data_IF_046660929492
#
_entry.id   IF_046660929492
#
_cell.length_a   1.000
_cell.length_b   1.000
_cell.length_c   1.000
_cell.angle_alpha   90.00
_cell.angle_beta   90.00
_cell.angle_gamma   90.00
#
_symmetry.space_group_name_H-M   'P 1'
#
loop_
_entity.id
_entity.type
_entity.pdbx_description
1 polymer ?
#
# COMPACT_ATOMS: atom_id res chain seq x y z
N UNK A 1 10.64 -37.14 -54.22
CA UNK A 1 9.80 -36.83 -53.37
C UNK A 1 10.23 -36.68 -52.07
N UNK A 2 10.79 -35.56 -50.94
CA UNK A 2 11.03 -35.61 -49.59
C UNK A 2 9.70 -35.49 -48.87
N UNK A 3 9.62 -36.46 -47.87
CA UNK A 3 9.05 -36.61 -46.87
C UNK A 3 9.40 -35.27 -45.81
N UNK A 4 7.78 -34.60 -45.87
CA UNK A 4 7.45 -33.28 -44.91
C UNK A 4 7.38 -34.44 -43.34
N UNK A 5 8.05 -34.46 -42.69
CA UNK A 5 7.48 -34.43 -41.24
C UNK A 5 6.62 -33.16 -40.45
N UNK A 6 5.19 -33.53 -39.97
CA UNK A 6 4.79 -32.71 -39.22
C UNK A 6 5.22 -32.38 -37.80
N UNK A 7 5.30 -31.28 -37.65
CA UNK A 7 5.59 -31.00 -35.87
C UNK A 7 4.89 -31.47 -34.80
N UNK A 8 5.33 -31.87 -33.60
CA UNK A 8 4.76 -32.31 -32.37
C UNK A 8 3.92 -31.82 -31.93
N UNK A 9 2.58 -31.46 -32.10
CA UNK A 9 1.95 -30.80 -31.01
C UNK A 9 1.58 -31.26 -29.33
N UNK A 10 2.42 -30.36 -28.55
CA UNK A 10 2.78 -30.92 -27.44
C UNK A 10 0.84 -30.30 -26.85
N UNK A 11 0.00 -31.44 -26.77
CA UNK A 11 -1.17 -31.41 -26.01
C UNK A 11 -0.94 -31.97 -24.61
N UNK A 12 -1.05 -30.76 -23.63
CA UNK A 12 -0.88 -31.34 -22.44
C UNK A 12 -2.27 -32.19 -22.32
N UNK A 13 -2.16 -33.22 -21.49
CA UNK A 13 -3.05 -33.68 -20.99
C UNK A 13 -4.08 -33.08 -19.52
N UNK A 14 -5.08 -33.54 -19.43
CA UNK A 14 -6.39 -32.62 -18.21
C UNK A 14 -5.30 -33.26 -16.61
N UNK A 15 -4.98 -34.67 -16.86
CA UNK A 15 -3.60 -35.30 -16.04
C UNK A 15 -2.98 -34.83 -15.44
N UNK A 16 -2.01 -34.18 -16.30
CA UNK A 16 -1.15 -33.27 -16.68
C UNK A 16 -1.41 -31.81 -15.49
N UNK A 17 -2.12 -31.15 -16.10
CA UNK A 17 -3.05 -30.46 -15.06
C UNK A 17 -3.30 -30.49 -14.24
N UNK A 18 -3.43 -31.36 -13.67
CA UNK A 18 -4.48 -31.84 -12.49
C UNK A 18 -3.08 -32.25 -11.47
N UNK A 19 -2.19 -32.71 -11.94
CA UNK A 19 -1.09 -33.22 -10.89
C UNK A 19 -0.64 -31.96 -10.87
N UNK A 20 -0.45 -31.04 -11.75
CA UNK A 20 0.78 -29.39 -12.00
C UNK A 20 0.31 -28.93 -10.94
N UNK A 21 -1.68 -28.75 -10.82
CA UNK A 21 -2.24 -28.50 -9.78
C UNK A 21 -2.04 -28.59 -8.34
N UNK A 22 -2.10 -30.44 -8.37
CA UNK A 22 -1.95 -30.82 -6.86
C UNK A 22 -0.32 -30.49 -6.35
N UNK A 23 0.20 -30.57 -7.61
CA UNK A 23 2.04 -30.38 -6.97
C UNK A 23 2.19 -28.91 -6.70
N UNK A 24 1.75 -27.89 -7.55
CA UNK A 24 1.67 -26.02 -6.51
C UNK A 24 0.86 -26.17 -5.65
N UNK A 25 -0.16 -26.65 -5.29
CA UNK A 25 -1.01 -26.71 -3.81
C UNK A 25 -0.15 -27.05 -3.12
N UNK A 26 0.55 -28.57 -2.94
CA UNK A 26 1.60 -29.18 -1.95
C UNK A 26 2.26 -28.01 -1.74
N UNK A 27 3.17 -27.11 -3.01
CA UNK A 27 4.32 -26.48 -2.61
C UNK A 27 3.63 -25.29 -1.81
N UNK A 28 2.61 -24.50 -1.43
CA UNK A 28 1.98 -24.05 -1.38
C UNK A 28 1.55 -23.66 0.08
N UNK A 29 1.69 -25.08 0.41
CA UNK A 29 0.70 -25.57 1.92
C UNK A 29 2.53 -25.71 2.46
N UNK A 30 3.20 -26.45 2.04
CA UNK A 30 4.85 -26.85 2.91
C UNK A 30 5.62 -25.14 2.73
N UNK A 31 5.35 -24.24 2.02
CA UNK A 31 5.52 -22.55 1.79
C UNK A 31 5.43 -21.73 3.39
N UNK A 32 3.78 -22.50 3.67
CA UNK A 32 2.58 -21.35 4.20
C UNK A 32 2.90 -22.19 5.97
N UNK A 33 3.46 -23.30 5.94
CA UNK A 33 4.00 -24.33 7.16
C UNK A 33 5.60 -23.90 7.26
N UNK A 34 6.32 -23.56 6.36
CA UNK A 34 7.64 -23.50 6.80
C UNK A 34 7.69 -21.87 7.53
N UNK A 35 6.90 -21.03 6.85
CA UNK A 35 7.29 -19.33 7.24
C UNK A 35 6.34 -19.48 8.69
N UNK A 36 5.26 -20.17 8.84
CA UNK A 36 4.51 -20.26 10.29
C UNK A 36 5.55 -20.70 11.27
N UNK A 37 5.97 -22.27 10.77
CA UNK A 37 7.04 -22.59 11.81
C UNK A 37 8.55 -21.62 12.57
N UNK A 38 9.01 -21.04 11.41
CA UNK A 38 9.91 -20.17 11.40
C UNK A 38 9.89 -18.73 12.38
N UNK A 39 8.86 -17.97 11.72
CA UNK A 39 7.77 -17.29 12.85
C UNK A 39 8.23 -17.79 14.11
N UNK A 40 7.18 -18.88 14.71
CA UNK A 40 7.15 -19.63 16.06
C UNK A 40 8.11 -19.49 16.83
N UNK A 41 9.45 -20.13 15.75
CA UNK A 41 10.83 -20.31 16.42
C UNK A 41 11.57 -19.36 16.59
N UNK A 42 11.90 -18.30 15.83
CA UNK A 42 11.90 -17.19 15.81
C UNK A 42 11.74 -16.55 16.87
N UNK A 43 10.41 -16.36 17.33
CA UNK A 43 9.82 -15.63 18.37
C UNK A 43 10.44 -16.00 19.89
N UNK A 44 9.86 -17.51 20.08
CA UNK A 44 10.60 -17.85 21.50
C UNK A 44 11.79 -18.05 21.35
N UNK A 45 12.86 -17.67 20.15
CA UNK A 45 13.93 -17.66 20.81
C UNK A 45 14.47 -16.01 20.76
N UNK A 46 14.30 -14.86 20.39
CA UNK A 46 14.05 -13.30 20.58
C UNK A 46 14.02 -13.40 22.40
N UNK A 47 13.26 -13.88 22.83
CA UNK A 47 13.08 -13.62 24.35
C UNK A 47 14.57 -13.91 25.60
N UNK A 48 15.15 -14.54 24.38
CA UNK A 48 16.43 -15.67 24.73
C UNK A 48 18.42 -15.01 24.38
N UNK A 49 18.25 -13.82 24.20
CA UNK A 49 19.96 -13.55 23.76
C UNK A 49 20.80 -13.88 24.40
N UNK A 50 21.61 -15.06 24.80
CA UNK A 50 23.01 -15.29 24.64
C UNK A 50 23.65 -15.96 23.78
N UNK A 51 24.34 -15.14 22.64
CA UNK A 51 25.17 -15.62 21.70
C UNK A 51 25.67 -17.30 21.30
N UNK A 52 25.83 -18.35 22.75
CA UNK A 52 25.69 -19.56 22.56
C UNK A 52 24.24 -20.55 21.47
N UNK A 53 23.60 -19.81 21.69
CA UNK A 53 21.82 -20.54 21.17
C UNK A 53 22.22 -20.30 19.82
N UNK A 54 22.47 -19.11 19.38
CA UNK A 54 22.55 -19.46 17.57
C UNK A 54 23.02 -20.22 16.69
N UNK A 55 24.08 -20.95 17.33
CA UNK A 55 24.67 -22.49 16.49
C UNK A 55 23.49 -23.40 16.22
N UNK A 56 23.08 -23.65 17.95
CA UNK A 56 22.02 -24.29 18.23
C UNK A 56 20.97 -24.32 17.10
N UNK A 57 20.36 -22.77 17.08
CA UNK A 57 19.18 -22.55 16.32
C UNK A 57 19.12 -22.32 14.60
N UNK A 58 20.23 -22.60 14.27
CA UNK A 58 21.21 -22.99 12.90
C UNK A 58 20.71 -24.53 12.53
N UNK A 59 21.17 -24.89 13.37
CA UNK A 59 20.72 -26.65 13.08
C UNK A 59 19.49 -27.21 13.52
N UNK A 60 18.39 -26.52 14.30
CA UNK A 60 16.98 -26.69 14.18
C UNK A 60 16.48 -26.34 12.73
N UNK A 61 16.51 -24.69 12.09
CA UNK A 61 16.26 -24.33 10.87
C UNK A 61 16.58 -25.00 9.89
N UNK A 62 17.89 -25.19 9.80
CA UNK A 62 18.33 -26.52 8.53
C UNK A 62 17.32 -27.83 8.98
N UNK A 63 17.20 -28.11 9.73
CA UNK A 63 16.37 -28.93 10.08
C UNK A 63 14.85 -28.83 9.62
N UNK A 64 14.31 -28.20 10.08
CA UNK A 64 12.83 -27.40 9.66
C UNK A 64 12.58 -27.13 8.00
N UNK A 65 13.78 -26.45 7.30
CA UNK A 65 13.73 -26.39 6.34
C UNK A 65 14.01 -27.45 5.33
N UNK A 66 14.70 -28.31 5.72
CA UNK A 66 14.98 -29.76 5.28
C UNK A 66 13.36 -30.63 5.28
N UNK A 67 12.32 -30.43 6.70
CA UNK A 67 11.36 -31.43 6.49
C UNK A 67 10.06 -30.40 6.09
N UNK A 68 10.30 -29.28 5.35
CA UNK A 68 9.69 -28.70 4.61
C UNK A 68 9.89 -28.58 2.83
N UNK A 69 10.67 -29.86 2.64
CA UNK A 69 10.67 -30.08 1.40
C UNK A 69 12.16 -29.37 0.86
N UNK A 70 12.79 -28.12 1.53
CA UNK A 70 13.94 -27.51 0.46
C UNK A 70 15.32 -27.89 0.79
N UNK A 71 16.43 -28.05 -0.15
CA UNK A 71 17.31 -28.64 0.14
C UNK A 71 17.81 -27.83 0.91
N UNK A 72 18.37 -26.59 1.76
CA UNK A 72 18.95 -25.74 2.38
C UNK A 72 17.84 -25.18 3.07
N UNK A 73 18.70 -24.27 4.24
CA UNK A 73 18.12 -23.06 4.71
C UNK A 73 17.69 -21.77 3.84
N UNK A 74 19.30 -21.30 3.41
CA UNK A 74 19.09 -19.70 2.84
C UNK A 74 18.18 -20.04 1.52
N UNK A 75 18.12 -21.58 1.00
CA UNK A 75 17.11 -21.80 -0.52
C UNK A 75 15.59 -21.21 0.38
N UNK A 76 15.18 -21.92 1.50
CA UNK A 76 13.75 -21.72 1.86
C UNK A 76 13.94 -20.41 2.47
N UNK A 77 14.60 -19.71 3.08
CA UNK A 77 14.55 -18.39 3.38
C UNK A 77 14.29 -16.82 2.40
N UNK A 78 14.39 -17.50 0.60
CA UNK A 78 14.95 -16.76 -0.17
C UNK A 78 13.80 -17.30 -1.16
N UNK A 79 12.71 -18.47 -0.99
CA UNK A 79 11.94 -18.83 -2.10
C UNK A 79 11.10 -18.87 -1.37
N UNK A 80 10.62 -19.22 -0.33
CA UNK A 80 9.23 -19.61 0.77
C UNK A 80 8.92 -18.15 0.95
N UNK A 81 7.40 -17.89 0.44
CA UNK A 81 6.62 -16.93 0.44
C UNK A 81 5.49 -17.18 1.63
N UNK A 82 4.85 -16.04 2.07
CA UNK A 82 3.54 -16.47 2.84
C UNK A 82 2.70 -16.15 1.56
N UNK A 83 1.35 -16.65 2.17
CA UNK A 83 -0.16 -16.12 1.00
C UNK A 83 -0.15 -15.13 0.11
N UNK A 84 0.96 -14.24 0.82
CA UNK A 84 0.61 -12.77 -0.13
C UNK A 84 2.35 -12.42 -0.72
N UNK A 85 3.07 -13.59 -1.07
CA UNK A 85 4.36 -13.26 -1.74
C UNK A 85 5.54 -12.70 -1.00
N UNK A 86 5.59 -12.77 0.38
CA UNK A 86 6.61 -11.93 1.13
C UNK A 86 7.35 -13.44 1.69
N UNK A 87 9.04 -12.97 1.99
CA UNK A 87 9.43 -14.05 2.06
C UNK A 87 9.59 -13.41 3.82
N UNK A 88 10.34 -14.10 4.53
CA UNK A 88 10.32 -14.06 6.01
C UNK A 88 11.13 -12.79 6.15
N UNK A 89 12.03 -12.68 5.48
CA UNK A 89 12.54 -11.06 5.75
C UNK A 89 11.72 -10.04 5.14
N UNK A 90 11.33 -10.14 4.55
CA UNK A 90 10.37 -8.77 4.22
C UNK A 90 9.12 -8.79 5.36
N UNK A 91 8.79 -9.80 5.96
CA UNK A 91 7.91 -9.51 6.77
C UNK A 91 8.38 -9.43 8.34
N UNK A 92 9.56 -9.57 8.32
CA UNK A 92 10.12 -9.29 9.57
C UNK A 92 10.83 -7.57 9.62
N UNK A 93 11.45 -6.90 8.72
CA UNK A 93 11.26 -5.73 8.54
C UNK A 93 10.03 -5.00 7.92
N UNK A 94 8.79 -5.53 7.56
CA UNK A 94 7.83 -4.81 7.81
C UNK A 94 7.29 -4.89 9.29
N UNK A 95 7.52 -5.55 10.67
CA UNK A 95 7.27 -5.39 11.44
C UNK A 95 8.29 -5.00 12.39
N UNK A 96 9.25 -4.04 11.77
CA UNK A 96 10.24 -3.42 12.15
C UNK A 96 10.73 -4.52 13.54
N UNK A 97 11.06 -5.75 12.99
CA UNK A 97 11.75 -6.71 14.18
C UNK A 97 13.32 -7.01 13.45
N UNK A 98 14.23 -5.79 13.54
CA UNK A 98 14.93 -5.73 13.26
C UNK A 98 15.97 -7.04 13.52
N UNK A 99 15.99 -7.32 14.90
CA UNK A 99 17.09 -8.26 15.71
C UNK A 99 16.55 -9.56 14.54
N UNK A 100 14.76 -10.04 14.43
CA UNK A 100 14.68 -11.50 13.93
C UNK A 100 15.53 -10.79 12.07
N UNK A 101 15.05 -10.13 11.68
CA UNK A 101 15.59 -9.65 10.13
C UNK A 101 17.18 -9.89 10.39
N UNK A 102 18.34 -9.63 11.41
CA UNK A 102 19.60 -9.89 11.11
C UNK A 102 19.67 -11.20 11.04
N UNK A 103 18.61 -12.07 12.26
CA UNK A 103 19.03 -13.68 12.19
C UNK A 103 19.05 -14.06 11.35
N UNK A 104 17.82 -13.36 10.50
CA UNK A 104 17.32 -13.67 8.77
C UNK A 104 18.60 -14.51 8.16
N UNK A 105 19.38 -12.79 8.02
CA UNK A 105 20.44 -12.37 7.06
C UNK A 105 21.69 -13.35 7.24
N UNK A 106 21.74 -13.38 8.68
CA UNK A 106 23.22 -14.15 8.92
C UNK A 106 22.83 -15.35 9.02
N UNK A 107 21.16 -16.00 8.57
CA UNK A 107 21.13 -17.21 8.11
C UNK A 107 20.87 -17.66 7.08
N UNK A 108 21.49 -16.85 5.89
CA UNK A 108 21.16 -17.06 4.54
C UNK A 108 19.81 -15.98 3.55
N UNK A 109 19.19 -15.37 4.33
CA UNK A 109 18.47 -14.66 3.76
C UNK A 109 19.29 -13.53 3.14
N UNK A 110 18.23 -13.10 1.83
CA UNK A 110 18.99 -12.23 0.71
C UNK A 110 18.32 -10.84 0.67
N UNK A 111 18.60 -9.52 0.43
CA UNK A 111 17.86 -8.65 0.21
C UNK A 111 17.38 -8.94 -1.30
N UNK A 112 15.96 -9.21 -1.35
CA UNK A 112 15.54 -9.22 -2.76
C UNK A 112 14.75 -7.90 -3.16
N UNK A 113 14.63 -7.19 -4.15
CA UNK A 113 13.57 -6.39 -4.58
C UNK A 113 12.34 -5.41 -3.67
N UNK A 114 11.63 -6.68 -3.22
CA UNK A 114 10.55 -6.02 -2.40
C UNK A 114 11.70 -5.86 -0.87
N UNK A 115 12.30 -6.79 -0.43
CA UNK A 115 13.47 -6.68 1.01
C UNK A 115 13.72 -5.34 1.00
N UNK A 116 14.40 -4.98 0.55
CA UNK A 116 14.88 -3.54 -0.17
C UNK A 116 14.10 -2.46 -0.11
N UNK A 117 12.91 -2.35 -0.61
CA UNK A 117 11.76 -1.87 -0.37
C UNK A 117 11.36 -1.57 1.10
N UNK A 118 11.32 -2.79 1.32
CA UNK A 118 10.33 -2.62 3.29
C UNK A 118 11.78 -2.15 3.98
N UNK A 119 12.83 -2.55 3.55
CA UNK A 119 13.80 -1.76 4.51
C UNK A 119 14.25 -0.34 4.08
N UNK A 120 13.56 -0.20 3.24
CA UNK A 120 13.43 2.18 2.88
C UNK A 120 12.95 2.14 4.05
N UNK A 121 11.47 2.27 3.62
CA UNK A 121 10.61 2.47 4.65
C UNK A 121 10.69 1.94 6.13
N UNK A 122 11.30 0.88 6.60
CA UNK A 122 11.47 0.30 8.14
C UNK A 122 12.44 1.20 8.80
N UNK A 123 13.44 1.55 8.20
CA UNK A 123 14.64 2.45 8.86
C UNK A 123 14.35 3.58 9.19
N UNK A 124 12.97 4.21 8.41
CA UNK A 124 12.76 5.51 8.64
C UNK A 124 12.08 6.07 10.31
N UNK A 125 11.98 4.71 10.89
CA UNK A 125 11.15 4.40 11.91
C UNK A 125 11.88 4.53 13.04
N UNK A 126 11.31 5.09 14.47
CA UNK A 126 12.73 5.02 15.60
C UNK A 126 13.35 3.98 15.67
N UNK A 127 12.50 2.70 15.47
CA UNK A 127 13.61 1.32 16.13
C UNK A 127 14.57 1.04 14.65
N UNK A 128 14.29 1.66 13.82
CA UNK A 128 14.67 1.17 12.35
C UNK A 128 15.95 2.32 12.39
N UNK A 129 16.23 3.49 12.87
CA UNK A 129 17.19 4.48 13.32
C UNK A 129 18.18 3.67 14.35
N UNK A 130 17.50 3.46 15.60
CA UNK A 130 18.32 2.74 16.88
C UNK A 130 18.56 1.25 16.19
N UNK A 131 18.15 0.92 15.21
CA UNK A 131 18.97 -0.42 14.92
C UNK A 131 20.11 -0.34 14.15
N UNK A 132 20.11 0.84 13.06
CA UNK A 132 21.07 0.99 12.27
C UNK A 132 22.25 1.78 13.24
N UNK A 133 21.92 2.70 14.25
CA UNK A 133 22.97 3.19 15.39
C UNK A 133 23.74 2.21 15.96
N UNK A 134 23.33 1.62 16.46
CA UNK A 134 23.59 0.08 17.33
C UNK A 134 24.11 -1.37 16.16
N UNK A 135 24.13 -1.08 14.87
CA UNK A 135 24.18 -1.73 14.21
C UNK A 135 23.55 -3.45 14.11
N UNK A 136 22.67 -3.19 14.95
CA UNK A 136 21.43 -4.46 15.03
C UNK A 136 21.01 -4.77 13.05
N UNK A 137 21.18 -3.93 12.37
CA UNK A 137 20.90 -4.13 10.87
C UNK A 137 22.00 -3.29 10.01
N UNK A 138 22.38 -3.69 8.84
CA UNK A 138 23.05 -2.95 8.23
C UNK A 138 22.44 -3.28 6.63
N UNK A 139 22.71 -2.14 6.11
CA UNK A 139 22.16 -1.67 4.87
C UNK A 139 22.99 -2.69 3.68
N UNK A 140 21.76 -2.72 2.98
CA UNK A 140 22.19 -3.23 1.81
C UNK A 140 23.48 -2.47 1.08
N UNK A 141 24.03 -3.46 0.74
CA UNK A 141 25.43 -3.07 -0.44
C UNK A 141 24.68 -2.24 -1.66
N UNK A 142 23.19 -2.65 -2.30
CA UNK A 142 23.08 -2.09 -3.45
C UNK A 142 22.00 -0.92 -3.03
N UNK A 143 21.84 -0.46 -2.11
CA UNK A 143 20.71 0.13 -1.28
C UNK A 143 20.66 1.91 -1.78
N UNK A 144 20.11 2.44 -2.42
CA UNK A 144 19.73 3.77 -2.12
C UNK A 144 18.68 3.98 -1.92
N UNK A 145 18.74 5.29 -0.42
CA UNK A 145 17.58 5.92 -0.12
C UNK A 145 16.82 5.99 -0.90
N UNK A 146 15.14 6.26 -0.58
CA UNK A 146 14.69 7.14 -1.48
C UNK A 146 14.49 8.65 -1.43
N UNK A 147 14.28 9.42 -2.13
CA UNK A 147 13.70 10.87 -1.79
C UNK A 147 12.52 10.90 -1.08
N UNK A 148 13.01 11.51 0.23
CA UNK A 148 11.58 11.89 1.35
C UNK A 148 10.65 12.69 1.07
N UNK A 149 10.47 13.23 -0.35
CA UNK A 149 9.67 14.20 -0.46
C UNK A 149 8.80 13.46 -1.71
N UNK A 150 9.83 13.28 -2.89
CA UNK A 150 9.21 12.51 -3.58
C UNK A 150 9.22 11.18 -4.11
N UNK A 151 8.28 10.95 -4.66
CA UNK A 151 8.46 9.39 -5.45
C UNK A 151 8.99 8.96 -6.44
N UNK A 152 9.82 7.57 -6.54
CA UNK A 152 10.04 7.43 -7.96
C UNK A 152 9.24 7.34 -8.79
N UNK A 153 9.91 7.62 -10.48
CA UNK A 153 8.59 7.80 -11.40
C UNK A 153 8.10 6.53 -11.75
N UNK A 154 8.72 4.75 -11.21
CA UNK A 154 7.90 3.85 -11.46
C UNK A 154 7.15 3.92 -10.45
N UNK A 155 6.90 4.31 -9.61
CA UNK A 155 5.89 4.34 -7.59
C UNK A 155 5.31 5.24 -8.32
N UNK A 156 5.07 6.83 -8.72
CA UNK A 156 4.28 7.64 -9.38
C UNK A 156 2.85 6.89 -9.92
N UNK A 157 4.04 5.95 -11.37
CA UNK A 157 2.39 5.50 -12.36
C UNK A 157 2.30 4.16 -11.62
N UNK A 158 2.76 2.99 -10.79
CA UNK A 158 2.62 1.81 -10.58
C UNK A 158 1.59 2.18 -9.59
N UNK A 159 1.69 2.78 -8.64
CA UNK A 159 0.75 2.61 -7.46
C UNK A 159 -0.78 3.44 -7.96
N UNK A 160 -0.67 4.48 -8.72
CA UNK A 160 -2.35 4.25 -9.03
C UNK A 160 -3.10 3.88 -10.41
N UNK A 161 -2.17 3.28 -11.11
CA UNK A 161 -2.35 2.30 -12.35
C UNK A 161 -2.58 0.92 -12.31
N UNK A 162 -1.89 0.94 -10.91
CA UNK A 162 -1.66 -0.80 -10.04
C UNK A 162 -1.19 -1.66 -10.95
N UNK A 163 0.12 -1.28 -11.63
CA UNK A 163 1.28 -2.11 -12.20
C UNK A 163 2.38 -2.55 -11.16
N UNK A 164 2.54 -3.84 -11.59
CA UNK A 164 3.63 -4.24 -10.79
C UNK A 164 4.78 -4.55 -11.96
N UNK A 165 5.82 -3.92 -11.19
CA UNK A 165 7.68 -3.84 -12.14
C UNK A 165 7.98 -3.53 -10.94
N UNK A 166 9.55 -4.14 -11.60
CA UNK A 166 10.83 -3.41 -10.67
C UNK A 166 11.50 -2.49 -12.09
N UNK A 167 12.13 -1.15 -11.41
CA UNK A 167 12.46 -0.55 -12.46
C UNK A 167 14.38 -0.85 -12.80
N UNK A 168 15.04 -0.49 -13.52
CA UNK A 168 16.41 -0.91 -13.42
C UNK A 168 17.50 -1.08 -12.50
N UNK A 169 16.91 0.04 -11.66
CA UNK A 169 17.65 0.59 -10.43
C UNK A 169 17.16 -0.08 -9.31
N UNK A 170 16.08 -1.57 -9.10
CA UNK A 170 15.73 -2.18 -8.29
C UNK A 170 14.58 -1.84 -7.46
N UNK A 171 14.34 -0.24 -7.87
CA UNK A 171 13.25 0.40 -7.49
C UNK A 171 11.47 -0.64 -7.69
N UNK A 172 10.77 -1.25 -6.60
CA UNK A 172 9.59 -1.85 -7.07
C UNK A 172 8.72 -0.10 -6.93
N UNK A 173 7.35 -0.96 -8.34
CA UNK A 173 6.30 0.11 -8.39
C UNK A 173 5.40 0.07 -7.95
N UNK A 174 5.46 -0.45 -6.69
CA UNK A 174 4.43 -1.13 -5.58
C UNK A 174 5.14 -0.43 -4.19
N UNK A 175 4.77 -0.27 -2.68
CA UNK A 175 5.13 0.07 -1.47
C UNK A 175 5.61 1.35 -1.86
N UNK A 176 5.08 2.82 -1.02
CA UNK A 176 5.71 3.76 -1.00
C UNK A 176 6.03 4.39 -0.14
N UNK A 177 6.48 5.35 0.65
CA UNK A 177 6.40 5.98 1.70
C UNK A 177 5.23 6.71 1.76
N UNK A 178 4.66 7.31 3.17
CA UNK A 178 3.16 8.27 3.25
C UNK A 178 3.16 9.41 2.73
N UNK A 179 4.17 10.19 3.14
CA UNK A 179 4.43 11.43 2.35
C UNK A 179 4.03 11.68 1.28
N UNK A 180 5.23 11.19 0.10
CA UNK A 180 5.03 11.64 -1.13
C UNK A 180 3.67 11.01 -1.76
N UNK A 181 3.49 9.79 -1.39
CA UNK A 181 2.19 8.96 -1.79
C UNK A 181 1.23 9.83 -1.26
N UNK A 182 0.72 10.66 -0.26
CA UNK A 182 -0.12 11.77 -0.11
C UNK A 182 -0.39 12.90 -0.38
N UNK A 183 0.95 13.19 -1.17
CA UNK A 183 0.88 14.33 -2.14
C UNK A 183 0.38 14.25 -3.41
N UNK A 184 1.05 13.00 -3.78
CA UNK A 184 0.36 12.45 -4.85
C UNK A 184 -1.42 12.56 -4.97
N UNK A 185 -1.78 11.93 -3.67
CA UNK A 185 -3.30 12.05 -3.22
C UNK A 185 -3.62 13.56 -3.61
N UNK A 186 -3.41 14.45 -2.55
CA UNK A 186 -3.76 15.73 -2.45
C UNK A 186 -3.48 16.48 -3.58
N UNK A 187 -2.71 16.35 -5.50
CA UNK A 187 -2.50 16.69 -5.98
C UNK A 187 -3.81 16.12 -6.93
N UNK A 188 -3.92 14.78 -6.79
CA UNK A 188 -5.24 14.31 -7.79
C UNK A 188 -6.49 14.84 -7.11
N UNK A 189 -6.96 14.75 -6.02
CA UNK A 189 -8.04 15.44 -5.38
C UNK A 189 -8.12 16.60 -5.81
N UNK A 190 -7.21 17.88 -5.89
CA UNK A 190 -6.65 19.43 -5.93
C UNK A 190 -7.54 19.61 -7.37
N UNK A 191 -6.88 18.46 -8.66
CA UNK A 191 -7.11 18.57 -9.82
C UNK A 191 -8.10 18.22 -10.19
N UNK A 192 -9.16 17.61 -10.08
CA UNK A 192 -10.39 16.63 -10.12
C UNK A 192 -11.52 17.68 -9.80
N UNK A 193 -11.20 18.34 -8.44
CA UNK A 193 -12.13 19.55 -7.59
C UNK A 193 -12.06 20.84 -8.60
N UNK A 194 -11.03 21.01 -9.44
CA UNK A 194 -10.94 22.02 -10.89
C UNK A 194 -11.34 21.53 -12.15
N UNK A 195 -11.27 20.53 -12.20
CA UNK A 195 -12.01 19.33 -13.50
C UNK A 195 -12.97 19.03 -13.29
N UNK A 196 -13.96 18.87 -12.28
CA UNK A 196 -14.87 18.71 -12.17
C UNK A 196 -16.15 19.57 -13.17
N UNK A 197 -17.01 18.95 -14.08
CA UNK A 197 -17.94 19.59 -14.47
C UNK A 197 -19.58 19.81 -13.37
N UNK A 198 -19.95 18.66 -12.63
CA UNK A 198 -21.18 18.68 -12.04
C UNK A 198 -20.82 19.55 -10.79
N UNK A 199 -21.30 21.00 -10.42
CA UNK A 199 -21.66 21.84 -9.50
C UNK A 199 -21.22 20.53 -8.22
N UNK A 200 -22.78 20.05 -7.53
CA UNK A 200 -22.50 19.52 -6.05
C UNK A 200 -21.21 18.72 -6.16
N UNK A 201 -20.96 18.00 -7.74
CA UNK A 201 -19.47 16.90 -6.50
C UNK A 201 -18.45 18.22 -6.99
N UNK A 202 -18.35 19.23 -7.57
CA UNK A 202 -17.25 19.93 -7.77
C UNK A 202 -17.40 20.78 -6.32
N UNK A 203 -18.53 21.00 -5.60
CA UNK A 203 -18.53 21.73 -4.22
C UNK A 203 -17.96 20.43 -2.81
N UNK A 204 -18.13 19.25 -3.28
CA UNK A 204 -17.65 18.22 -1.82
C UNK A 204 -15.64 18.27 -2.44
N UNK A 205 -15.91 17.89 -3.03
CA UNK A 205 -14.24 17.19 -3.94
C UNK A 205 -13.26 18.85 -3.32
N UNK A 206 -13.95 19.99 -3.55
CA UNK A 206 -13.40 21.28 -3.16
C UNK A 206 -12.90 20.74 -1.29
N UNK A 207 -14.04 20.56 -0.94
CA UNK A 207 -13.82 20.81 0.71
C UNK A 207 -13.00 19.40 0.78
N UNK A 208 -13.21 18.24 0.04
CA UNK A 208 -12.16 17.12 0.19
C UNK A 208 -10.71 17.43 -0.09
N UNK A 209 -10.38 18.33 -0.77
CA UNK A 209 -9.18 19.08 -1.69
C UNK A 209 -8.59 19.61 -0.71
N UNK A 210 -9.37 20.91 -0.13
CA UNK A 210 -9.04 21.59 1.31
C UNK A 210 -7.91 20.36 2.15
N UNK A 211 -9.24 19.59 2.69
CA UNK A 211 -8.66 18.73 3.77
C UNK A 211 -7.70 18.12 3.32
N UNK A 212 -7.00 17.45 2.59
CA UNK A 212 -5.52 17.33 1.57
C UNK A 212 -4.86 17.82 1.89
N UNK A 213 -5.18 18.94 1.12
CA UNK A 213 -4.26 20.26 1.18
C UNK A 213 -3.77 20.57 2.86
N UNK A 214 -4.76 21.08 3.84
CA UNK A 214 -4.81 21.32 5.08
C UNK A 214 -3.08 20.15 5.86
N UNK A 215 -3.51 19.24 5.68
CA UNK A 215 -3.23 17.71 6.25
C UNK A 215 -1.94 17.60 5.78
N UNK A 216 -1.73 17.60 4.37
CA UNK A 216 0.08 18.04 3.84
C UNK A 216 0.69 18.85 4.46
N UNK A 217 0.08 19.87 4.60
CA UNK A 217 0.85 21.10 4.83
C UNK A 217 1.13 20.98 6.74
N UNK A 218 0.21 20.62 7.76
CA UNK A 218 0.35 20.63 8.87
C UNK A 218 1.16 19.61 9.24
N UNK A 219 1.18 18.21 8.16
CA UNK A 219 1.41 16.89 9.15
C UNK A 219 3.03 16.90 8.86
N UNK A 220 3.59 17.50 7.52
CA UNK A 220 4.86 18.05 6.94
C UNK A 220 5.57 16.28 7.16
N UNK A 221 4.81 15.45 6.38
CA UNK A 221 5.68 13.79 5.87
C UNK A 221 7.07 13.98 5.34
N UNK A 222 8.35 13.70 6.20
CA UNK A 222 9.15 13.22 5.37
C UNK A 222 9.37 11.50 5.61
N UNK A 223 9.18 11.31 3.89
CA UNK A 223 9.38 9.46 4.13
C UNK A 223 7.81 9.32 4.99
N UNK A 224 8.41 8.55 5.76
CA UNK A 224 6.81 8.07 6.66
C UNK A 224 6.99 8.91 7.88
N UNK A 225 7.72 9.54 8.41
CA UNK A 225 7.80 10.19 9.27
C UNK A 225 6.89 11.18 9.48
N UNK A 226 5.89 11.96 10.02
CA UNK A 226 5.06 13.21 10.05
C UNK A 226 5.94 14.46 11.55
N UNK A 227 6.98 14.98 10.09
CA UNK A 227 8.09 16.03 10.67
C UNK A 227 7.30 17.27 11.39
N UNK A 228 5.85 17.21 11.28
CA UNK A 228 5.26 18.67 11.94
C UNK A 228 4.38 17.87 13.59
N UNK A 229 4.45 17.22 13.75
CA UNK A 229 4.64 16.42 15.10
C UNK A 229 4.89 16.88 16.29
N UNK A 230 4.50 17.67 17.62
CA UNK A 230 3.09 17.71 18.31
C UNK A 230 2.30 18.23 17.37
N UNK A 231 2.56 19.43 16.71
CA UNK A 231 1.63 20.38 16.45
C UNK A 231 0.58 20.21 15.24
N UNK A 232 0.80 19.39 14.74
CA UNK A 232 0.17 19.04 13.32
C UNK A 232 -1.19 18.47 14.13
N UNK A 233 -0.71 17.40 15.23
CA UNK A 233 -2.27 17.10 16.52
C UNK A 233 -3.08 18.17 16.49
N UNK A 234 -2.49 19.11 17.45
CA UNK A 234 -3.55 20.64 17.63
C UNK A 234 -4.16 21.15 16.53
N UNK A 235 -3.66 21.43 15.25
CA UNK A 235 -4.29 21.94 14.22
C UNK A 235 -5.06 21.03 13.38
N UNK A 236 -4.41 19.76 13.27
CA UNK A 236 -6.20 19.10 13.11
C UNK A 236 -7.14 18.75 14.07
N UNK A 237 -7.07 18.42 15.14
CA UNK A 237 -8.13 18.67 15.99
C UNK A 237 -8.82 19.70 16.19
N UNK A 238 -8.26 20.74 16.41
CA UNK A 238 -8.99 21.94 15.91
C UNK A 238 -10.21 22.11 15.04
N UNK A 239 -9.33 21.96 13.47
CA UNK A 239 -10.29 21.73 12.58
C UNK A 239 -11.35 21.09 12.91
N UNK A 240 -10.99 20.04 13.08
CA UNK A 240 -12.39 18.58 13.41
C UNK A 240 -13.57 19.22 14.25
N UNK A 241 -12.89 20.22 15.63
CA UNK A 241 -14.02 21.07 16.21
C UNK A 241 -14.95 21.83 15.68
N UNK A 242 -13.83 22.81 14.86
CA UNK A 242 -14.52 23.52 13.91
C UNK A 242 -15.62 22.94 13.10
N UNK A 243 -15.84 21.49 12.57
CA UNK A 243 -16.76 20.63 11.84
C UNK A 243 -16.07 20.95 10.44
N UNK A 244 -14.58 20.92 10.21
CA UNK A 244 -14.74 21.13 8.81
C UNK A 244 -13.83 19.59 8.32
N UNK A 245 -14.29 19.24 7.51
CA UNK A 245 -13.80 17.84 6.94
C UNK A 245 -12.05 18.07 7.22
N UNK A 246 -11.55 17.05 8.00
CA UNK A 246 -10.39 16.44 8.13
C UNK A 246 -10.04 14.79 7.49
N UNK A 247 -8.76 15.09 6.70
CA UNK A 247 -8.19 14.06 6.56
C UNK A 247 -7.10 13.57 7.35
N UNK A 248 -6.53 12.58 7.79
CA UNK A 248 -5.39 12.26 8.91
C UNK A 248 -4.91 10.82 8.11
N UNK A 249 -3.55 10.69 7.53
CA UNK A 249 -2.84 9.81 6.80
C UNK A 249 -2.80 9.01 8.17
N UNK A 250 -3.20 7.92 8.71
CA UNK A 250 -2.74 6.79 9.45
C UNK A 250 -1.92 5.38 9.00
N UNK A 251 -0.98 5.34 9.45
CA UNK A 251 -0.23 4.21 9.62
C UNK A 251 0.27 3.11 10.82
N UNK A 252 0.70 1.79 10.50
CA UNK A 252 1.54 1.08 11.47
C UNK A 252 2.19 0.78 10.33
N UNK A 253 3.31 -0.57 11.13
CA UNK A 253 4.39 -1.10 10.98
C UNK A 253 4.00 -2.08 9.43
N UNK A 254 5.15 -1.21 8.25
CA UNK A 254 4.78 -1.37 7.54
C UNK A 254 3.43 -1.13 6.45
N UNK A 255 2.47 -0.88 7.35
CA UNK A 255 1.02 -0.58 6.35
C UNK A 255 -0.29 0.75 6.70
N UNK A 256 -0.31 1.14 5.50
CA UNK A 256 -0.77 2.75 5.55
C UNK A 256 -2.31 2.40 5.28
N UNK A 257 -3.16 2.91 6.19
CA UNK A 257 -4.71 3.17 6.12
C UNK A 257 -5.01 4.46 5.85
N UNK A 258 -6.56 4.83 5.70
CA UNK A 258 -7.22 5.90 5.39
C UNK A 258 -7.93 6.29 6.82
N UNK A 259 -8.04 7.18 7.25
CA UNK A 259 -8.95 8.49 8.49
C UNK A 259 -9.16 9.45 7.84
N UNK A 260 -10.39 9.82 8.40
CA UNK A 260 -11.14 11.03 8.12
C UNK A 260 -12.50 11.32 8.57
N UNK A 261 -12.42 12.88 9.20
CA UNK A 261 -13.33 13.00 10.40
C UNK A 261 -14.45 14.21 9.18
N UNK A 262 -15.84 14.10 8.96
CA UNK A 262 -16.74 14.90 8.40
C UNK A 262 -17.83 15.03 9.82
N UNK A 263 -18.21 16.54 9.29
CA UNK A 263 -19.29 16.91 10.47
C UNK A 263 -20.79 16.12 10.25
N UNK A 264 -21.19 15.82 11.65
CA UNK A 264 -22.63 15.74 11.57
C UNK A 264 -23.42 16.64 11.68
N UNK A 265 -24.32 17.04 10.68
CA UNK A 265 -25.59 17.55 10.43
C UNK A 265 -25.87 18.04 11.55
N UNK A 266 -26.80 19.03 11.93
CA UNK A 266 -27.70 19.61 12.97
C UNK A 266 -27.34 18.96 14.31
N UNK A 267 -25.51 18.43 14.64
CA UNK A 267 -24.94 17.93 16.15
C UNK A 267 -23.80 18.56 16.10
N UNK A 268 -23.08 19.92 16.49
CA UNK A 268 -22.01 20.11 16.31
C UNK A 268 -21.12 19.54 17.08
N UNK A 269 -21.56 18.62 18.15
CA UNK A 269 -20.25 17.94 19.28
C UNK A 269 -20.03 16.66 18.72
N UNK A 270 -20.73 16.34 17.29
CA UNK A 270 -20.25 15.06 16.93
C UNK A 270 -19.81 15.10 15.54
N UNK A 271 -19.06 14.03 15.58
CA UNK A 271 -18.58 13.90 14.01
C UNK A 271 -18.47 12.42 13.16
N UNK A 272 -18.44 12.40 12.20
CA UNK A 272 -18.46 10.97 11.40
C UNK A 272 -17.30 10.72 11.46
N UNK A 273 -16.18 9.70 12.14
CA UNK A 273 -15.32 9.26 12.00
C UNK A 273 -15.00 8.10 10.55
N UNK A 274 -14.71 8.19 9.44
CA UNK A 274 -14.57 7.30 8.17
C UNK A 274 -12.92 7.02 8.49
N UNK A 275 -13.44 5.29 8.72
CA UNK A 275 -12.07 4.56 8.94
C UNK A 275 -11.76 3.93 7.24
N UNK A 276 -10.91 3.66 7.22
CA UNK A 276 -10.76 2.58 5.86
C UNK A 276 -9.49 2.07 5.96
N UNK A 277 -9.92 0.36 5.56
CA UNK A 277 -8.44 -0.20 5.45
C UNK A 277 -9.13 -1.40 3.94
N UNK A 278 -8.25 -1.75 3.18
CA UNK A 278 -8.59 -2.43 2.12
C UNK A 278 -7.52 -3.87 2.10
N UNK A 279 -6.43 -3.77 3.37
CA UNK A 279 -5.09 -4.38 3.69
C UNK A 279 -5.31 -5.48 4.43
N UNK A 280 -4.12 -6.24 4.53
CA UNK A 280 -4.20 -6.93 5.83
C UNK A 280 -5.28 -7.16 7.38
N UNK A 281 -5.23 -5.67 7.87
CA UNK A 281 -5.80 -5.82 8.61
C UNK A 281 -7.36 -5.59 8.81
N UNK A 282 -7.94 -5.50 7.58
CA UNK A 282 -9.33 -6.39 7.87
C UNK A 282 -9.40 -7.57 7.56
N UNK A 283 -8.66 -8.46 7.03
CA UNK A 283 -8.72 -10.21 7.31
C UNK A 283 -9.60 -10.63 8.49
N UNK A 284 -8.74 -10.53 9.44
CA UNK A 284 -9.41 -10.98 10.77
C UNK A 284 -10.83 -10.97 10.79
N UNK A 285 -11.21 -9.14 10.62
CA UNK A 285 -12.37 -8.86 10.68
C UNK A 285 -13.77 -9.41 9.50
N UNK A 286 -12.79 -9.66 8.26
CA UNK A 286 -13.59 -9.76 7.21
C UNK A 286 -13.92 -8.43 6.59
N UNK A 287 -14.37 -7.02 7.37
CA UNK A 287 -14.59 -6.31 6.76
C UNK A 287 -13.67 -5.10 6.38
N UNK A 288 -13.35 -5.44 4.89
CA UNK A 288 -12.47 -5.15 4.23
C UNK A 288 -13.41 -3.48 3.45
N UNK A 289 -12.82 -2.22 3.51
CA UNK A 289 -13.86 -0.94 2.74
C UNK A 289 -13.51 0.12 4.38
N UNK A 290 -14.32 0.86 3.75
CA UNK A 290 -15.06 1.87 4.99
C UNK A 290 -16.02 1.53 6.10
N UNK A 291 -15.29 1.92 7.29
CA UNK A 291 -16.30 1.60 8.34
C UNK A 291 -16.92 3.48 8.70
N UNK A 292 -17.47 3.86 9.10
CA UNK A 292 -17.91 5.42 9.63
C UNK A 292 -18.85 4.92 10.63
N UNK A 293 -18.29 5.41 11.64
CA UNK A 293 -18.67 5.06 12.81
C UNK A 293 -19.22 7.11 13.14
N UNK A 294 -20.35 7.44 14.22
CA UNK A 294 -20.83 8.43 14.90
C UNK A 294 -19.93 8.24 16.29
N UNK A 295 -18.85 9.72 16.57
CA UNK A 295 -17.92 9.93 17.59
C UNK A 295 -18.24 11.47 18.08
N UNK A 296 -18.13 11.25 19.49
CA UNK A 296 -18.03 12.72 20.08
C UNK A 296 -16.47 13.27 20.20
N UNK A 297 -17.06 14.90 19.50
CA UNK A 297 -15.45 15.32 18.54
C UNK A 297 -14.57 15.92 20.00
N UNK A 298 -15.41 15.52 21.53
CA UNK A 298 -13.98 15.90 22.29
C UNK A 298 -13.34 14.82 22.61
N UNK A 299 -13.56 13.63 22.16
CA UNK A 299 -12.77 12.45 22.29
C UNK A 299 -11.55 12.46 21.36
N UNK A 300 -11.66 13.54 20.29
CA UNK A 300 -10.90 13.25 19.17
C UNK A 300 -9.29 14.51 19.43
N UNK A 301 -8.75 14.58 20.44
CA UNK A 301 -7.99 15.02 21.08
C UNK A 301 -6.64 15.34 19.98
N UNK A 302 -5.52 16.47 20.76
CA UNK A 302 -4.36 16.00 19.77
C UNK A 302 -3.60 15.12 19.83
N UNK A 303 -3.75 14.12 21.31
CA UNK A 303 -2.98 12.81 21.26
C UNK A 303 -3.74 12.21 20.95
N UNK A 304 -4.37 11.93 20.69
CA UNK A 304 -5.01 10.47 19.93
C UNK A 304 -4.44 11.06 18.04
N UNK A 305 -5.11 11.88 17.45
CA UNK A 305 -4.42 12.68 16.50
C UNK A 305 -3.16 12.12 16.14
N UNK A 306 -2.07 12.67 16.93
CA UNK A 306 -0.72 12.30 17.26
C UNK A 306 0.05 10.86 16.97
N UNK A 307 -0.78 10.34 17.77
CA UNK A 307 -0.59 8.96 17.78
C UNK A 307 -0.97 7.68 17.20
N UNK A 308 -1.86 8.40 15.87
CA UNK A 308 -2.46 7.40 14.69
C UNK A 308 -1.26 7.92 13.79
N UNK A 309 -1.34 8.82 13.64
CA UNK A 309 -0.66 9.62 12.48
C UNK A 309 0.80 8.99 12.51
N UNK A 310 1.39 8.92 13.82
CA UNK A 310 2.96 8.43 13.96
C UNK A 310 3.15 6.80 13.97
N UNK A 311 1.97 6.18 13.70
CA UNK A 311 1.58 4.96 14.10
C UNK A 311 3.23 3.90 13.44
N UNK A 312 3.33 4.44 12.25
CA UNK A 312 4.68 3.71 11.48
C UNK A 312 5.48 4.28 11.81
N UNK A 313 6.05 5.33 12.60
CA UNK A 313 7.35 5.96 13.13
C UNK A 313 7.60 5.60 14.34
N UNK A 314 6.40 5.08 15.18
CA UNK A 314 6.33 5.16 16.97
C UNK A 314 6.96 3.26 16.27
N UNK A 315 6.26 2.63 15.38
CA UNK A 315 6.29 1.06 15.33
C UNK A 315 5.09 0.58 15.94
N UNK A 316 3.88 1.22 15.99
CA UNK A 316 2.74 0.93 16.09
C UNK A 316 2.22 -0.58 15.82
N UNK A 317 1.85 -1.46 16.48
CA UNK A 317 1.26 -2.68 15.70
C UNK A 317 -0.61 -1.95 15.18
N UNK A 318 -0.95 -2.80 13.96
CA UNK A 318 -2.29 -2.82 13.80
C UNK A 318 -3.19 -2.87 14.76
N UNK A 319 -3.35 -3.99 16.08
CA UNK A 319 -4.16 -4.08 17.25
C UNK A 319 -3.89 -2.10 17.80
N UNK A 320 -2.98 -2.10 18.41
CA UNK A 320 -2.71 -0.67 18.75
C UNK A 320 -3.16 0.37 18.08
N UNK A 321 -3.25 0.39 16.65
CA UNK A 321 -3.92 1.40 15.85
C UNK A 321 -5.46 1.50 16.41
N UNK A 322 -5.82 -0.05 15.75
CA UNK A 322 -7.17 -0.26 16.17
C UNK A 322 -7.36 -0.03 17.85
N UNK A 323 -7.10 -0.14 18.68
CA UNK A 323 -7.78 -0.03 20.08
C UNK A 323 -7.52 1.97 19.98
N UNK A 324 -6.61 2.49 19.28
CA UNK A 324 -6.96 3.98 19.53
C UNK A 324 -7.79 4.44 18.77
N UNK A 325 -8.96 3.83 18.13
CA UNK A 325 -10.03 3.83 17.15
C UNK A 325 -11.16 3.45 18.33
N UNK A 326 -10.99 2.50 18.83
CA UNK A 326 -11.95 1.69 19.31
C UNK A 326 -12.42 3.06 20.79
N UNK A 327 -10.83 3.53 21.10
CA UNK A 327 -10.99 4.27 21.91
C UNK A 327 -12.29 5.30 22.14
N UNK A 328 -11.82 5.73 21.06
CA UNK A 328 -12.76 7.39 20.29
C UNK A 328 -14.28 6.66 20.06
N UNK A 329 -14.11 5.42 19.19
CA UNK A 329 -15.77 5.16 18.59
C UNK A 329 -16.22 4.26 20.08
N UNK A 330 -15.60 4.68 21.05
CA UNK A 330 -16.53 3.59 22.41
C UNK A 330 -16.71 2.11 22.10
N UNK A 331 -16.29 1.50 21.46
CA UNK A 331 -16.73 0.04 21.23
C UNK A 331 -18.04 0.36 20.21
N UNK A 332 -18.44 1.10 19.70
CA UNK A 332 -20.09 1.38 19.03
C UNK A 332 -19.78 0.79 17.65
N UNK A 333 -20.66 0.19 17.31
CA UNK A 333 -20.40 -0.50 15.63
C UNK A 333 -20.47 1.07 14.71
N UNK A 334 -20.47 0.52 13.50
CA UNK A 334 -20.28 1.78 12.57
C UNK A 334 -21.54 1.79 12.23
N UNK A 335 -22.15 3.02 12.20
CA UNK A 335 -23.54 3.04 11.50
C UNK A 335 -23.49 3.36 9.75
N UNK A 336 -22.51 3.14 9.62
CA UNK A 336 -22.55 2.48 7.94
C UNK A 336 -21.23 2.16 7.74
N UNK A 337 -21.44 0.92 6.65
CA UNK A 337 -19.62 0.38 6.28
C UNK A 337 -20.17 0.09 4.29
N UNK A 338 -19.24 0.46 3.71
CA UNK A 338 -19.09 0.83 2.37
C UNK A 338 -17.87 -0.74 2.16
N UNK A 339 -18.67 -1.71 1.75
CA UNK A 339 -17.62 -3.09 1.61
C UNK A 339 -16.84 -2.51 0.47
N UNK A 340 -15.18 -2.78 0.43
CA UNK A 340 -14.91 -2.22 -0.87
C UNK A 340 -13.81 -3.90 -0.95
N UNK A 341 -13.43 -4.29 -2.24
CA UNK A 341 -12.73 -5.19 -2.59
C UNK A 341 -11.43 -4.92 -1.69
N UNK A 342 -11.13 -6.52 -1.16
CA UNK A 342 -9.36 -6.69 -0.96
C UNK A 342 -8.61 -5.88 -1.55
N UNK A 343 -7.11 -4.94 -1.07
CA UNK A 343 -6.42 -4.60 -2.28
C UNK A 343 -5.85 -5.92 -2.42
N UNK A 344 -5.13 -5.79 -3.73
CA UNK A 344 -4.39 -7.42 -4.34
C UNK A 344 -2.75 -7.12 -4.46
N UNK A 345 -2.53 -5.63 -4.05
CA UNK A 345 -1.05 -5.50 -4.54
C UNK A 345 -0.41 -4.31 -3.23
N UNK A 346 0.54 -3.99 -3.14
CA UNK A 346 1.38 -3.48 -2.32
C UNK A 346 1.16 -1.71 -1.82
N UNK A 347 0.02 -1.23 -2.21
CA UNK A 347 -0.12 0.05 -2.47
C UNK A 347 -1.27 0.74 -1.52
N UNK A 348 -1.14 0.18 -0.77
CA UNK A 348 -2.18 0.52 0.95
C UNK A 348 -2.11 2.26 0.68
N UNK A 349 -0.99 2.32 0.68
CA UNK A 349 -0.70 4.13 0.63
C UNK A 349 -1.22 5.09 0.18
N UNK A 350 -2.13 4.90 -1.12
CA UNK A 350 -2.70 5.90 -2.07
C UNK A 350 -4.17 4.78 -2.38
N UNK A 351 -4.55 3.05 -1.86
CA UNK A 351 -5.83 2.84 -2.39
C UNK A 351 -6.63 2.95 -1.03
N UNK A 352 -6.09 2.74 0.16
CA UNK A 352 -6.73 3.37 1.43
C UNK A 352 -7.47 4.66 1.54
N UNK A 353 -6.61 5.81 1.54
CA UNK A 353 -6.54 7.45 1.19
C UNK A 353 -7.71 7.69 0.00
N UNK A 354 -7.18 7.11 -1.30
CA UNK A 354 -8.54 7.18 -2.24
C UNK A 354 -9.60 6.51 -1.92
N UNK A 355 -9.92 5.19 -1.39
CA UNK A 355 -11.55 4.37 -1.12
C UNK A 355 -12.26 5.44 0.33
N UNK A 356 -11.00 5.98 1.26
CA UNK A 356 -11.68 6.97 1.90
C UNK A 356 -12.20 8.01 1.53
N UNK A 357 -12.36 8.19 0.42
CA UNK A 357 -12.70 9.37 0.10
C UNK A 357 -14.56 9.17 -0.19
N UNK A 358 -14.81 7.86 -0.99
CA UNK A 358 -16.13 7.27 -1.26
C UNK A 358 -16.80 7.66 0.27
N UNK A 359 -16.15 7.20 1.69
CA UNK A 359 -16.73 7.06 2.63
C UNK A 359 -16.80 8.92 2.98
N UNK A 360 -16.21 9.52 3.03
CA UNK A 360 -16.36 11.27 2.87
C UNK A 360 -17.87 11.33 1.98
N UNK A 361 -17.32 10.92 0.95
CA UNK A 361 -18.76 11.69 -0.35
C UNK A 361 -20.01 11.35 0.16
N UNK A 362 -20.04 10.17 0.78
CA UNK A 362 -21.14 9.45 1.68
C UNK A 362 -21.76 10.28 3.00
N UNK A 363 -20.87 10.38 3.62
CA UNK A 363 -21.15 11.12 4.66
C UNK A 363 -21.44 12.97 4.28
N UNK A 364 -20.89 13.70 3.41
CA UNK A 364 -21.78 14.74 2.97
C UNK A 364 -23.22 14.78 2.51
N UNK A 365 -23.44 13.51 2.03
CA UNK A 365 -24.73 13.25 1.40
C UNK A 365 -25.64 12.74 2.16
N UNK A 366 -25.10 12.13 2.99
CA UNK A 366 -26.48 11.70 4.62
C UNK A 366 -26.21 12.66 5.48
N UNK A 367 -25.65 13.83 5.18
CA UNK A 367 -25.77 15.08 6.16
C UNK A 367 -26.95 15.98 5.14
N UNK A 368 -26.89 16.27 4.04
CA UNK A 368 -27.99 16.76 3.00
C UNK A 368 -29.40 16.25 3.08
N UNK A 369 -29.23 14.67 2.89
CA UNK A 369 -30.77 13.80 3.17
C UNK A 369 -30.81 13.81 4.32
N UNK A 370 -30.39 14.21 5.70
CA UNK A 370 -30.93 13.60 7.04
C UNK A 370 -30.74 12.39 7.59
N UNK A 371 -29.59 11.59 6.73
CA UNK A 371 -29.76 10.59 7.26
C UNK A 371 -28.86 9.43 6.30
N UNK A 372 -27.91 8.59 6.52
CA UNK A 372 -27.51 7.59 5.49
C UNK A 372 -28.11 6.23 4.98
N UNK A 373 -29.49 6.33 5.80
CA UNK A 373 -30.36 5.45 5.14
C UNK A 373 -31.75 6.08 3.86
N UNK A 374 -30.99 7.27 3.66
CA UNK A 374 -31.44 8.22 2.57
C UNK A 374 -30.80 8.49 1.40
N UNK A 375 -29.71 8.13 1.92
CA UNK A 375 -28.35 8.31 0.85
C UNK A 375 -28.80 6.86 -0.54
N UNK A 376 -28.91 7.40 -1.95
CA UNK A 376 -28.49 6.56 -2.59
C UNK A 376 -26.79 6.25 -2.81
N UNK A 377 -26.83 5.32 -2.82
CA UNK A 377 -25.11 4.48 -2.36
C UNK A 377 -24.89 4.72 -3.76
N UNK A 378 -25.42 4.35 -4.74
CA UNK A 378 -24.83 3.84 -6.10
C UNK A 378 -24.14 5.12 -6.77
N UNK A 379 -24.83 6.18 -6.31
CA UNK A 379 -24.66 7.74 -7.13
C UNK A 379 -23.06 7.88 -6.23
N UNK A 380 -23.45 7.83 -4.92
CA UNK A 380 -21.75 8.31 -4.19
C UNK A 380 -20.60 7.61 -4.83
N UNK A 381 -21.00 5.55 -5.08
CA UNK A 381 -20.10 5.33 -5.83
C UNK A 381 -19.93 5.66 -7.61
N UNK A 382 -20.61 6.00 -8.02
CA UNK A 382 -20.80 6.82 -9.36
C UNK A 382 -19.39 8.05 -9.18
N UNK A 383 -19.82 8.50 -8.79
CA UNK A 383 -19.18 10.15 -8.01
C UNK A 383 -17.64 9.62 -7.81
N UNK A 384 -17.49 9.15 -7.10
CA UNK A 384 -16.06 8.33 -6.50
C UNK A 384 -15.37 7.35 -7.67
N UNK A 385 -15.81 6.72 -8.29
CA UNK A 385 -15.43 6.38 -9.72
C UNK A 385 -14.91 7.41 -10.81
N UNK A 386 -15.38 8.36 -10.38
CA UNK A 386 -15.67 9.56 -11.93
C UNK A 386 -14.16 10.01 -11.44
N UNK A 387 -13.98 10.27 -10.35
CA UNK A 387 -12.91 10.29 -9.13
C UNK A 387 -11.55 9.78 -9.78
N UNK A 388 -11.99 8.48 -9.79
CA UNK A 388 -10.53 7.39 -9.51
C UNK A 388 -10.64 7.22 -11.01
N UNK A 389 -11.90 7.54 -11.84
CA UNK A 389 -11.38 7.60 -13.08
C UNK A 389 -10.35 8.28 -14.34
N UNK A 390 -11.15 9.39 -13.81
CA UNK A 390 -10.10 10.89 -13.75
C UNK A 390 -8.30 10.47 -13.56
N UNK A 391 -8.17 10.38 -12.63
CA UNK A 391 -7.27 10.41 -11.87
C UNK A 391 -6.23 9.03 -12.78
N UNK A 392 -6.92 8.04 -13.07
CA UNK A 392 -6.15 6.91 -13.96
C UNK A 392 -5.73 7.98 -15.36
N UNK A 393 -7.24 8.25 -15.89
CA UNK A 393 -6.64 9.02 -17.31
C UNK A 393 -6.13 9.38 -17.37
N UNK A 394 -5.58 10.97 -16.45
CA UNK A 394 -4.27 11.70 -16.32
C UNK A 394 -3.24 11.08 -16.19
N UNK A 395 -3.20 10.15 -14.92
CA UNK A 395 -1.72 9.24 -15.25
C UNK A 395 -1.54 8.37 -16.64
N UNK A 396 -2.37 7.95 -17.12
CA UNK A 396 -2.07 7.51 -17.92
C UNK A 396 -1.37 8.30 -19.50
N UNK A 397 -1.93 9.22 -19.43
CA UNK A 397 -2.01 10.39 -20.47
C UNK A 397 -0.21 11.08 -20.15
N UNK A 398 0.17 11.35 -18.72
CA UNK A 398 0.95 11.68 -18.63
C UNK A 398 2.50 10.56 -18.53
N UNK A 399 1.67 9.37 -18.81
CA UNK A 399 2.83 8.34 -18.84
C UNK A 399 3.38 8.13 -20.35
N UNK A 400 2.03 8.90 -21.14
CA UNK A 400 2.15 8.95 -22.61
C UNK A 400 3.32 10.03 -23.53
N UNK A 401 2.47 11.00 -22.54
CA UNK A 401 3.46 12.77 -22.56
C UNK A 401 5.22 11.80 -21.95
N UNK A 402 5.41 11.38 -21.12
CA UNK A 402 6.66 11.12 -20.62
C UNK A 402 7.48 9.96 -21.96
N UNK A 403 6.90 8.45 -22.40
CA UNK A 403 7.28 8.17 -23.19
C UNK A 403 7.64 8.91 -24.50
N UNK A 404 6.65 9.89 -24.61
CA UNK A 404 7.13 10.72 -25.74
C UNK A 404 8.51 11.81 -25.88
N UNK A 405 8.61 12.41 -24.70
CA UNK A 405 9.63 12.85 -24.35
C UNK A 405 11.16 11.97 -24.11
N UNK A 406 10.56 11.02 -23.54
CA UNK A 406 11.90 9.80 -23.51
C UNK A 406 11.53 8.63 -24.04
N UNK A 407 11.68 8.40 -25.22
CA UNK A 407 11.88 6.98 -25.74
C UNK A 407 12.29 5.81 -25.50
N UNK A 408 13.75 6.40 -25.06
CA UNK A 408 14.41 5.27 -25.09
C UNK A 408 14.15 4.60 -23.30
N UNK A 409 13.29 5.55 -22.90
CA UNK A 409 13.57 4.93 -21.28
C UNK A 409 12.44 3.70 -20.88
N UNK A 410 13.53 2.48 -20.77
CA UNK A 410 12.48 1.28 -20.49
C UNK A 410 11.81 1.12 -19.99
N UNK A 411 11.63 1.63 -18.42
CA UNK A 411 10.73 1.53 -17.01
C UNK A 411 9.82 2.31 -17.96
N UNK A 412 9.50 3.11 -18.33
CA UNK A 412 8.06 3.81 -19.13
C UNK A 412 7.37 2.88 -20.18
N UNK A 413 8.37 2.39 -20.47
CA UNK A 413 7.63 1.29 -22.08
C UNK A 413 7.01 0.53 -21.11
N UNK A 414 8.20 -0.47 -19.94
CA UNK A 414 7.17 -1.44 -19.25
C UNK A 414 6.26 -0.97 -18.18
N UNK A 415 6.64 0.38 -17.79
CA UNK A 415 5.11 0.73 -17.02
C UNK A 415 3.91 0.83 -18.45
N UNK A 416 4.15 1.24 -19.36
CA UNK A 416 2.89 1.03 -20.70
C UNK A 416 2.45 0.05 -21.29
N UNK A 417 3.40 -1.23 -20.98
CA UNK A 417 2.54 -2.85 -21.06
C UNK A 417 2.26 -2.83 -20.24
N UNK A 418 2.88 -2.69 -18.94
CA UNK A 418 2.12 -3.74 -18.18
C UNK A 418 0.43 -2.73 -17.57
N UNK A 419 0.42 -1.63 -18.16
CA UNK A 419 -1.28 -1.02 -18.05
C UNK A 419 -1.60 -1.91 -19.21
N UNK A 420 -1.22 -2.20 -20.61
CA UNK A 420 -2.07 -2.32 -22.12
C UNK A 420 -2.18 -3.99 -21.69
N UNK A 421 -1.55 -4.87 -21.03
CA UNK A 421 -1.34 -6.20 -20.80
C UNK A 421 -2.98 -6.30 -19.78
N UNK A 422 -3.08 -5.34 -18.74
CA UNK A 422 -4.28 -5.65 -18.43
C UNK A 422 -5.54 -5.60 -18.50
N UNK A 423 -6.51 -7.20 -18.36
CA UNK A 423 -8.12 -6.91 -19.04
C UNK A 423 -9.23 -5.62 -18.64
N UNK A 424 -9.45 -4.98 -19.43
CA UNK A 424 -10.59 -4.03 -18.81
C UNK A 424 -10.00 -2.82 -18.59
N UNK A 425 -8.58 -2.59 -18.78
CA UNK A 425 -8.01 -1.01 -18.83
C UNK A 425 -8.90 -0.12 -19.42
N UNK A 426 -9.07 1.31 -18.95
CA UNK A 426 -9.71 2.29 -19.72
C UNK A 426 -8.71 2.98 -20.23
N UNK A 427 -8.72 3.97 -21.15
CA UNK A 427 -7.72 4.91 -21.48
C UNK A 427 -6.17 4.10 -22.20
N UNK A 428 -6.43 2.83 -22.96
CA UNK A 428 -5.08 2.06 -23.21
C UNK A 428 -4.81 3.02 -24.54
N UNK A 429 -5.60 3.74 -25.58
CA UNK A 429 -5.48 4.16 -26.74
C UNK A 429 -4.35 5.72 -26.52
N UNK A 430 -4.29 5.87 -25.48
CA UNK A 430 -3.69 7.15 -24.88
C UNK A 430 -1.72 6.71 -25.08
N UNK A 431 -1.43 5.63 -24.66
CA UNK A 431 0.01 4.60 -24.34
C UNK A 431 -0.31 3.82 -25.84
N UNK A 432 -1.03 3.27 -26.82
CA UNK A 432 -1.05 2.56 -27.91
C UNK A 432 -0.23 3.41 -28.61
N UNK A 433 -0.60 4.89 -28.80
CA UNK A 433 -0.12 5.64 -29.94
C UNK A 433 1.66 6.46 -29.55
N UNK A 434 1.72 6.02 -28.32
CA UNK A 434 2.78 6.43 -27.84
C UNK A 434 4.19 5.46 -27.75
N UNK A 435 3.41 3.99 -27.80
CA UNK A 435 4.57 3.12 -27.84
C UNK A 435 4.68 2.49 -29.22
N UNK A 436 3.99 2.75 -30.48
CA UNK A 436 3.98 2.56 -31.77
C UNK A 436 5.06 3.43 -32.24
N UNK A 437 6.37 2.40 -32.87
CA UNK A 437 6.94 2.58 -33.47
C UNK A 437 6.64 3.65 -34.88
N UNK A 438 6.36 4.76 -35.03
CA UNK A 438 6.28 5.98 -35.67
C UNK A 438 7.75 5.00 -37.13
N UNK A 439 7.13 4.36 -38.13
CA UNK A 439 8.12 4.27 -38.99
C UNK A 439 8.48 4.73 -39.71
N UNK A 440 10.11 5.13 -39.51
CA UNK A 440 11.14 5.68 -39.72
C UNK A 440 11.10 6.15 -41.81
N UNK A 441 10.00 6.99 -41.69
CA UNK A 441 10.07 7.46 -43.21
C UNK A 441 11.87 7.64 -43.99
N UNK A 442 12.45 6.48 -43.98
CA UNK A 442 13.44 6.54 -45.00
C UNK A 442 12.97 7.93 -46.56
N UNK A 443 13.49 8.78 -46.27
CA UNK A 443 13.66 9.88 -47.33
C UNK A 443 14.10 8.72 -48.55
N UNK A 444 13.61 8.44 -49.39
CA UNK A 444 13.76 7.86 -50.84
C UNK A 444 14.70 9.43 -51.16
N UNK A 445 16.11 9.52 -51.18
CA UNK A 445 16.92 10.53 -51.87
C UNK A 445 16.42 9.86 -53.58
N UNK A 446 15.99 10.73 -54.25
CA UNK A 446 16.18 10.20 -56.03
C UNK A 446 17.27 11.79 -56.05
#
# INVERSE_FOLDING_TARGET
>A
MPELSAPNSTITSHADIINDKIKEQNAKADQERFMSELFAFLQRKNDLILQQQFEQSQASLKTMAQDCGYQDLPTALNLAKNARGQTALVKALQDQEFGIANTLLNSGARYDEQAIAEYDIAIDSERGREALANNTIRSPSSYTPSDPQKLHAVKEYGLVLGIEMTSKDGTPSQRAHIGPAYSLMTESVNDYSKSCTNQAAKDDFKQIANAFNFTNNVSKFQSSHPTGTPEAGKELSKRIQAGEITTVPISCKGHAMGLSFAPVANDPNKAYLVFTNRGEGAEKSGKFGTQIYEVDKRDITPEFINKVMNGHFKGHSHDEIMRNIQQVTKGKESVCHIQQSPQKYDNCSIVNAKSNIEGILLCQEANRRGGFDKVNKAEIKERYKDFSDDMKSKKVQDLAKAITKDPENSDLKALAQGYLDKPGSKFKHHLENAISEQPSIRMKSS
#
